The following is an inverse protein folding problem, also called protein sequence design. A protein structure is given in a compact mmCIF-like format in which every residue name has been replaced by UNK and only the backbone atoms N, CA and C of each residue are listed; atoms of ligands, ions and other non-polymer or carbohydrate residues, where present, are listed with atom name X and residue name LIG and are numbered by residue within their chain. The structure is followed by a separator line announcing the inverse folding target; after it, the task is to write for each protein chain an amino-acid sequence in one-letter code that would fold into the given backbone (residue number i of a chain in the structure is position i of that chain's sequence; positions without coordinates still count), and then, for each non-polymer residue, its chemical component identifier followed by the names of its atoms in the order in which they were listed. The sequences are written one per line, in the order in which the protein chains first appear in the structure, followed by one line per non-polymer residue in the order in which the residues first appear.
data_IF_255642985187
#
_entry.id   IF_255642985187
#
_cell.length_a   1.000
_cell.length_b   1.000
_cell.length_c   1.000
_cell.angle_alpha   90.00
_cell.angle_beta   90.00
_cell.angle_gamma   90.00
#
_symmetry.space_group_name_H-M   'P 1'
#
loop_
_entity.id
_entity.type
_entity.pdbx_description
1 polymer ?
#
# COMPACT_ATOMS: atom_id res chain seq x y z
N UNK A 1 -3.41 -12.98 -7.79
CA UNK A 1 -3.13 -13.17 -6.76
C UNK A 1 -3.97 -13.94 -6.02
N UNK A 2 -3.88 -15.31 -5.38
CA UNK A 2 -4.84 -15.59 -5.05
C UNK A 2 -5.22 -15.54 -3.68
N UNK A 3 -6.62 -15.77 -3.48
CA UNK A 3 -6.73 -15.45 -2.30
C UNK A 3 -5.88 -15.67 -0.67
N UNK A 4 -4.98 -16.31 -0.60
CA UNK A 4 -4.24 -16.70 0.48
C UNK A 4 -3.27 -15.24 0.49
N UNK A 5 -2.98 -15.24 -0.71
CA UNK A 5 -1.87 -13.90 -1.14
C UNK A 5 -2.37 -12.43 -1.03
N UNK A 6 -3.75 -12.49 -1.48
CA UNK A 6 -4.31 -10.98 -1.29
C UNK A 6 -4.64 -11.03 -0.24
N UNK A 7 -4.98 -11.34 1.06
CA UNK A 7 -5.15 -11.69 2.14
C UNK A 7 -4.11 -11.34 3.25
N UNK A 8 -2.45 -11.84 2.61
CA UNK A 8 -1.31 -11.29 3.04
C UNK A 8 -0.65 -10.11 2.87
N UNK A 9 -1.00 -9.49 1.48
CA UNK A 9 -0.53 -8.36 1.17
C UNK A 9 -1.88 -6.96 1.97
N UNK A 10 -2.92 -7.71 2.12
CA UNK A 10 -4.31 -6.32 2.49
C UNK A 10 -3.60 -6.58 4.28
N UNK A 11 -3.29 -7.55 4.74
CA UNK A 11 -2.62 -7.70 5.89
C UNK A 11 -1.47 -6.76 6.22
N UNK A 12 -0.69 -6.97 5.26
CA UNK A 12 1.02 -6.28 5.12
C UNK A 12 0.58 -4.55 4.81
N UNK A 13 -0.71 -4.35 4.12
CA UNK A 13 -0.78 -2.96 3.88
C UNK A 13 -1.70 -2.09 5.38
N UNK A 14 -2.34 -3.09 5.98
CA UNK A 14 -3.00 -2.43 7.33
C UNK A 14 -2.03 -2.44 7.72
N UNK A 15 -1.04 -3.02 8.54
CA UNK A 15 -0.15 -2.89 9.11
C UNK A 15 1.15 -1.61 8.34
N UNK A 16 1.66 -1.35 7.36
CA UNK A 16 2.08 -0.53 7.12
C UNK A 16 1.73 0.55 7.40
N UNK A 17 0.19 1.02 6.62
CA UNK A 17 -0.85 2.14 7.01
C UNK A 17 -1.11 2.25 8.68
N UNK A 18 -1.03 1.32 9.17
CA UNK A 18 -1.02 2.01 10.86
C UNK A 18 -0.10 2.66 11.24
N UNK A 19 1.43 1.94 10.59
CA UNK A 19 2.54 2.90 10.93
C UNK A 19 2.44 3.88 9.89
N UNK A 20 1.89 4.74 9.44
CA UNK A 20 2.07 5.48 9.12
C UNK A 20 0.92 6.92 9.14
N UNK A 21 -0.03 6.26 9.88
CA UNK A 21 -1.38 7.32 10.54
C UNK A 21 -0.37 8.44 11.07
N UNK A 22 -0.69 9.28 10.60
CA UNK A 22 0.03 11.01 11.20
C UNK A 22 1.04 10.88 10.93
N UNK A 23 1.65 10.39 9.97
CA UNK A 23 2.79 10.25 9.61
C UNK A 23 2.92 11.32 7.86
N UNK A 24 2.02 11.14 7.31
CA UNK A 24 1.78 11.65 6.00
C UNK A 24 1.85 13.12 6.19
N UNK A 25 2.48 13.74 5.18
CA UNK A 25 1.86 14.92 4.82
C UNK A 25 0.51 15.41 4.37
N UNK A 26 0.18 16.68 5.77
CA UNK A 26 -1.08 16.90 5.31
C UNK A 26 -1.08 18.01 3.64
N UNK A 27 -2.37 17.79 3.22
CA UNK A 27 -2.61 18.61 1.70
C UNK A 27 -3.88 19.10 1.88
N UNK A 28 -3.75 20.43 1.20
CA UNK A 28 -5.35 21.43 1.21
C UNK A 28 -6.45 20.37 0.81
N UNK A 29 -6.18 19.58 0.06
CA UNK A 29 -7.38 18.66 0.00
C UNK A 29 -7.43 17.42 0.84
N UNK A 30 -6.92 17.34 1.93
CA UNK A 30 -6.78 16.22 3.08
C UNK A 30 -6.37 17.18 4.42
N UNK A 31 -7.18 18.25 4.84
CA UNK A 31 -6.86 18.60 5.81
C UNK A 31 -6.43 18.04 6.69
N UNK A 32 -6.99 16.67 7.33
CA UNK A 32 -6.80 16.02 8.24
C UNK A 32 -6.05 14.90 8.43
N UNK A 33 -5.14 15.11 6.96
CA UNK A 33 -4.02 13.83 6.81
C UNK A 33 -4.55 13.37 5.77
N UNK A 34 -3.85 12.35 4.75
CA UNK A 34 -3.56 11.26 3.90
C UNK A 34 -4.12 10.08 4.79
N UNK A 35 -4.70 9.74 3.85
CA UNK A 35 -5.51 8.61 4.48
C UNK A 35 -4.34 7.33 4.02
N UNK A 36 -3.16 7.04 5.09
CA UNK A 36 -2.47 5.75 4.83
C UNK A 36 -3.21 4.42 3.89
N UNK A 37 -4.17 4.04 4.40
CA UNK A 37 -4.94 2.90 3.74
C UNK A 37 -5.12 2.85 2.40
N UNK A 38 -5.30 4.04 1.84
CA UNK A 38 -5.72 4.10 0.41
C UNK A 38 -4.32 4.83 -0.30
N UNK A 39 -3.65 5.28 0.25
CA UNK A 39 -2.37 5.82 -0.35
C UNK A 39 -1.17 4.44 -0.66
N UNK A 40 -1.43 3.46 0.21
CA UNK A 40 -0.27 2.46 -0.01
C UNK A 40 -0.81 1.50 -1.28
N UNK A 41 -2.24 1.32 -0.94
CA UNK A 41 -3.05 0.50 -2.90
C UNK A 41 -2.90 1.24 -3.90
N UNK A 42 -3.34 2.38 -3.86
CA UNK A 42 -2.99 3.41 -4.81
C UNK A 42 -1.56 3.19 -5.66
N UNK A 43 -0.21 3.58 -4.36
CA UNK A 43 0.61 3.72 -4.92
C UNK A 43 1.23 2.31 -5.88
N UNK A 44 1.16 0.96 -5.47
CA UNK A 44 0.74 -0.35 -5.87
C UNK A 44 0.18 -0.67 -7.35
N UNK A 45 -1.01 0.38 -7.82
CA UNK A 45 -2.06 0.26 -8.41
C UNK A 45 -1.26 1.38 -9.83
N UNK A 46 -0.50 2.43 -9.58
CA UNK A 46 0.62 2.97 -9.78
C UNK A 46 1.94 2.69 -10.64
N UNK A 47 2.12 1.40 -10.31
CA UNK A 47 3.46 1.04 -10.54
C UNK A 47 3.15 -0.09 -11.68
N UNK A 48 2.12 -1.11 -11.16
CA UNK A 48 1.78 -1.75 -11.74
C UNK A 48 0.54 -1.26 -12.85
N UNK A 49 -0.19 -0.41 -12.90
CA UNK A 49 -0.87 -0.60 -14.24
C UNK A 49 -2.42 -0.88 -13.60
N UNK A 50 -2.72 -1.88 -12.69
CA UNK A 50 -3.85 -2.81 -11.97
C UNK A 50 -3.66 -2.82 -10.27
N UNK A 51 -4.98 -3.68 -10.27
CA UNK A 51 -5.09 -4.18 -8.51
C UNK A 51 -4.27 -4.55 -8.51
N UNK A 52 -3.51 -4.69 -7.28
CA UNK A 52 -2.56 -5.98 -6.58
C UNK A 52 -3.23 -7.45 -6.95
N UNK A 53 -4.84 -7.28 -6.83
CA UNK A 53 -5.13 -8.48 -7.22
C UNK A 53 -5.46 -9.46 -7.97
N UNK A 54 -5.28 -8.61 -8.77
CA UNK A 54 -4.81 -9.14 -10.48
C UNK A 54 -3.49 -9.51 -11.40
N UNK A 55 -2.51 -9.15 -9.56
CA UNK A 55 -1.36 -9.38 -10.64
C UNK A 55 -0.78 -11.22 -10.38
N UNK A 56 -0.17 -11.50 -10.78
CA UNK A 56 0.48 -12.93 -10.56
C UNK A 56 0.75 -12.93 -9.12
N UNK A 57 0.75 -14.29 -8.80
CA UNK A 57 1.39 -14.40 -7.61
C UNK A 57 2.41 -14.64 -6.89
N UNK A 58 3.52 -15.09 -8.60
CA UNK A 58 4.98 -14.46 -8.57
C UNK A 58 5.28 -13.28 -8.13
N UNK A 59 4.84 -12.18 -8.24
CA UNK A 59 4.65 -10.92 -7.93
C UNK A 59 4.34 -10.59 -6.21
N UNK A 60 4.18 -11.41 -5.39
CA UNK A 60 3.73 -11.19 -3.91
C UNK A 60 4.75 -10.37 -3.26
N UNK A 61 6.17 -11.18 -3.61
CA UNK A 61 7.39 -10.70 -2.71
C UNK A 61 7.75 -8.93 -3.33
N UNK A 62 7.51 -9.07 -4.61
CA UNK A 62 7.97 -7.45 -5.53
C UNK A 62 6.51 -6.61 -4.61
N UNK A 63 5.19 -7.22 -4.23
CA UNK A 63 4.52 -6.63 -3.61
C UNK A 63 4.54 -6.04 -2.12
N UNK A 64 4.86 -6.88 -1.24
CA UNK A 64 5.39 -6.96 -0.43
C UNK A 64 6.75 -5.62 0.06
N UNK A 65 7.59 -6.22 -1.27
CA UNK A 65 8.69 -4.65 -0.96
C UNK A 65 8.15 -3.37 -1.14
N UNK A 66 7.41 -3.47 -2.34
CA UNK A 66 7.02 -1.81 -2.52
C UNK A 66 6.02 -1.60 -1.04
N UNK A 67 5.19 -2.45 -0.46
CA UNK A 67 4.45 -1.84 1.01
C UNK A 67 5.38 -1.37 1.70
N UNK A 68 6.66 -2.13 2.00
CA UNK A 68 7.93 -2.16 2.79
C UNK A 68 8.50 -0.48 2.70
N UNK A 69 8.33 -0.24 1.33
CA UNK A 69 9.42 0.84 0.62
C UNK A 69 8.35 2.20 0.85
N UNK A 70 6.76 2.00 0.77
CA UNK A 70 5.78 3.21 1.26
C UNK A 70 6.28 3.52 2.64
N UNK A 71 6.21 2.72 3.32
CA UNK A 71 6.44 2.44 4.97
C UNK A 71 7.97 3.52 5.64
N UNK A 72 8.85 2.59 4.84
CA UNK A 72 10.03 3.75 5.19
C UNK A 72 9.91 5.17 4.44
N UNK A 73 9.49 5.18 3.51
CA UNK A 73 9.44 6.41 2.41
C UNK A 73 8.19 6.92 2.57
N UNK A 74 7.52 7.45 3.78
CA UNK A 74 5.92 8.07 3.49
C UNK A 74 5.43 8.64 2.33
N UNK A 75 6.68 9.55 1.21
CA UNK A 75 6.18 10.28 0.27
C UNK A 75 5.76 9.70 -0.67
#
# INVERSE_FOLDING_TARGET
MNKQNQKIILEAIREAADSLTGRLPDSSRHPKGRNAYAHIPKTISSIYGTSYKLLPDDELENVLEIIKHCKENPF
#
